data_IF_418523388343
#
_entry.id   IF_418523388343
#
_cell.length_a   1.000
_cell.length_b   1.000
_cell.length_c   1.000
_cell.angle_alpha   90.00
_cell.angle_beta   90.00
_cell.angle_gamma   90.00
#
_symmetry.space_group_name_H-M   'P 1'
#
loop_
_entity.id
_entity.type
_entity.pdbx_description
1 polymer ?
#
# COMPACT_ATOMS: atom_id res chain seq x y z
N UNK A 1 -16.63 2.18 -18.98
CA UNK A 1 -15.89 2.19 -17.94
C UNK A 1 -14.48 2.68 -18.23
N UNK A 2 -13.97 3.48 -17.41
CA UNK A 2 -12.97 4.32 -18.09
C UNK A 2 -11.91 3.68 -16.52
N UNK A 3 -11.09 3.14 -17.27
CA UNK A 3 -10.13 3.55 -16.42
C UNK A 3 -8.41 4.25 -16.56
N UNK A 4 -9.28 5.37 -15.68
CA UNK A 4 -7.89 6.48 -15.68
C UNK A 4 -6.80 6.13 -15.21
N UNK A 5 -5.37 5.84 -15.95
CA UNK A 5 -4.21 5.42 -15.44
C UNK A 5 -3.35 7.02 -15.67
N UNK A 6 -3.39 6.78 -14.12
CA UNK A 6 -2.46 8.28 -14.10
C UNK A 6 -0.66 8.35 -14.36
N UNK A 7 -0.58 8.50 -15.36
CA UNK A 7 1.10 8.55 -16.07
C UNK A 7 1.30 9.89 -16.41
N UNK A 8 1.89 10.35 -15.50
CA UNK A 8 2.47 12.11 -15.41
C UNK A 8 3.93 12.02 -15.46
N UNK A 9 4.26 12.21 -16.76
CA UNK A 9 4.98 12.99 -17.09
C UNK A 9 4.44 14.38 -18.58
N UNK A 10 4.67 15.64 -17.98
CA UNK A 10 4.88 16.35 -18.74
C UNK A 10 4.91 17.65 -18.34
N UNK A 11 5.95 18.66 -18.47
CA UNK A 11 7.08 19.20 -17.81
C UNK A 11 5.85 21.11 -19.10
N UNK A 12 4.93 21.34 -18.92
CA UNK A 12 4.49 23.03 -19.31
C UNK A 12 3.38 23.54 -17.99
N UNK A 13 3.97 24.84 -17.76
CA UNK A 13 3.17 25.84 -16.78
C UNK A 13 1.14 25.74 -17.16
N UNK A 14 0.58 24.64 -16.76
CA UNK A 14 -0.63 24.97 -16.77
C UNK A 14 -1.22 25.06 -15.08
N UNK A 15 -2.28 26.05 -14.89
CA UNK A 15 -3.17 25.85 -13.72
C UNK A 15 -3.22 24.86 -12.97
N UNK A 16 -2.82 24.23 -12.22
CA UNK A 16 -2.89 22.70 -11.86
C UNK A 16 -4.40 23.18 -10.68
N UNK A 17 -5.42 22.73 -11.41
CA UNK A 17 -6.31 22.47 -10.38
C UNK A 17 -6.07 21.19 -9.82
N UNK A 18 -5.80 21.10 -8.18
CA UNK A 18 -5.53 20.21 -7.81
C UNK A 18 -6.47 19.29 -7.31
N UNK A 19 -7.18 18.38 -7.93
CA UNK A 19 -7.57 17.26 -8.10
C UNK A 19 -7.41 16.28 -6.62
N UNK A 20 -7.41 16.65 -5.40
CA UNK A 20 -7.40 15.86 -4.42
C UNK A 20 -7.94 14.86 -4.56
N UNK A 21 -6.99 13.80 -5.23
CA UNK A 21 -7.41 12.10 -4.78
C UNK A 21 -7.47 11.58 -3.29
N UNK A 22 -8.54 12.00 -3.23
CA UNK A 22 -9.26 11.17 -2.04
C UNK A 22 -9.29 10.07 -2.14
N UNK A 23 -7.93 9.15 -2.28
CA UNK A 23 -7.78 7.79 -1.98
C UNK A 23 -7.11 7.43 -0.58
N UNK A 24 -7.76 6.30 -0.38
CA UNK A 24 -7.50 5.57 0.97
C UNK A 24 -6.34 5.09 0.68
N UNK A 25 -5.71 4.89 2.00
CA UNK A 25 -4.02 3.80 2.02
C UNK A 25 -4.46 2.57 1.10
N UNK A 26 -5.73 1.92 1.63
CA UNK A 26 -6.48 0.88 0.86
C UNK A 26 -6.39 0.90 -0.14
N UNK A 27 -6.94 1.65 -0.53
CA UNK A 27 -7.19 1.84 -2.35
C UNK A 27 -6.12 2.29 -3.03
N UNK A 28 -4.86 2.69 -2.60
CA UNK A 28 -3.82 3.48 -3.07
C UNK A 28 -3.23 1.70 -3.40
N UNK A 29 -2.63 1.55 -2.49
CA UNK A 29 -2.24 -0.22 -2.18
C UNK A 29 -2.85 -0.75 -3.41
N UNK A 30 -3.93 -1.11 -3.44
CA UNK A 30 -4.83 -1.90 -4.55
C UNK A 30 -4.61 -2.19 -5.68
N UNK A 31 -5.00 -0.34 -6.03
CA UNK A 31 -4.29 0.29 -7.19
C UNK A 31 -2.88 0.22 -7.78
N UNK A 32 -1.60 0.17 -7.23
CA UNK A 32 -0.48 -0.12 -7.41
C UNK A 32 -0.32 -1.50 -7.16
N UNK A 33 -0.46 -2.19 -7.00
CA UNK A 33 -0.49 -3.53 -6.75
C UNK A 33 0.33 -4.46 -6.20
N UNK A 34 0.70 -5.55 -5.64
CA UNK A 34 1.33 -6.13 -5.03
C UNK A 34 2.53 -5.53 -4.96
N UNK A 35 2.97 -5.20 -3.48
CA UNK A 35 4.77 -4.67 -3.68
C UNK A 35 5.73 -5.36 -2.63
N UNK A 36 6.61 -4.92 -2.57
CA UNK A 36 7.39 -5.50 -1.42
C UNK A 36 8.13 -4.09 -1.04
N UNK A 37 8.58 -4.11 -0.07
CA UNK A 37 9.35 -2.76 0.72
C UNK A 37 8.53 -1.25 1.02
N UNK A 38 7.65 -1.53 1.80
CA UNK A 38 6.17 -0.24 2.04
C UNK A 38 6.90 0.22 3.45
N UNK A 39 6.84 1.63 3.19
CA UNK A 39 7.30 2.39 4.77
C UNK A 39 6.14 3.17 4.90
N UNK A 40 5.51 3.39 5.66
CA UNK A 40 4.55 4.59 6.13
C UNK A 40 5.04 4.96 7.25
N UNK A 41 5.19 6.70 6.82
CA UNK A 41 5.55 7.34 7.93
C UNK A 41 4.87 7.80 9.15
N UNK A 42 5.44 7.59 10.57
CA UNK A 42 4.50 7.25 12.14
C UNK A 42 4.28 6.34 12.23
N UNK A 43 4.55 4.69 11.23
CA UNK A 43 4.23 3.60 11.53
C UNK A 43 5.03 2.34 11.20
N UNK A 44 5.56 2.42 10.00
CA UNK A 44 6.90 1.16 10.04
C UNK A 44 7.97 2.05 9.43
N UNK A 45 8.61 3.21 10.10
CA UNK A 45 9.48 3.67 9.65
C UNK A 45 10.64 2.53 10.22
N UNK A 46 11.59 2.23 9.35
CA UNK A 46 13.11 0.52 9.71
C UNK A 46 12.54 -0.47 9.32
N UNK A 47 10.89 -0.99 9.55
CA UNK A 47 10.47 -2.01 9.25
C UNK A 47 9.97 -2.13 8.18
N UNK A 48 10.27 -3.16 7.00
CA UNK A 48 9.74 -2.62 5.51
C UNK A 48 8.62 -4.27 5.64
N UNK A 49 7.43 -3.47 4.95
CA UNK A 49 6.25 -4.32 5.17
C UNK A 49 5.85 -4.77 3.70
N UNK A 50 5.54 -5.90 3.17
CA UNK A 50 4.96 -6.27 2.28
C UNK A 50 3.36 -6.15 2.12
N UNK A 51 2.68 -5.45 0.73
CA UNK A 51 1.16 -5.35 0.48
C UNK A 51 0.89 -6.30 -0.69
N UNK A 52 0.04 -7.59 -0.06
CA UNK A 52 -0.67 -8.64 -0.56
C UNK A 52 -2.00 -7.89 -0.92
N UNK A 53 -2.66 -8.03 -1.73
CA UNK A 53 -4.09 -7.59 -2.22
C UNK A 53 -5.07 -8.93 -1.58
N UNK A 54 -5.53 -8.32 -0.81
CA UNK A 54 -6.60 -9.74 -0.36
C UNK A 54 -7.20 -9.75 -1.36
N UNK A 55 -8.05 -11.18 -1.70
CA UNK A 55 -8.77 -11.72 -2.59
C UNK A 55 -10.28 -11.68 -2.47
N UNK A 56 -11.31 -11.42 -3.35
CA UNK A 56 -12.77 -11.30 -2.73
C UNK A 56 -13.72 -11.99 -2.49
N UNK A 57 -12.66 -13.48 -2.43
CA UNK A 57 -12.97 -14.76 -2.06
C UNK A 57 -12.70 -14.75 -0.21
N UNK A 58 -11.74 -13.75 0.47
CA UNK A 58 -11.47 -13.63 1.72
C UNK A 58 -12.34 -13.05 2.35
N UNK A 59 -13.65 -13.82 3.25
CA UNK A 59 -14.63 -13.15 3.86
C UNK A 59 -14.51 -13.19 5.59
N UNK A 60 -14.02 -14.23 5.62
CA UNK A 60 -13.89 -14.67 7.12
C UNK A 60 -12.43 -14.71 7.45
N UNK A 61 -12.38 -15.23 8.90
CA UNK A 61 -11.28 -16.27 9.20
C UNK A 61 -10.83 -17.26 9.13
N UNK A 62 -11.69 -17.99 7.98
CA UNK A 62 -11.41 -19.39 8.09
C UNK A 62 -11.03 -19.47 6.13
N UNK A 63 -11.58 -18.27 5.52
CA UNK A 63 -11.22 -17.69 4.71
C UNK A 63 -9.35 -17.09 4.42
N UNK A 64 -9.30 -16.51 5.44
CA UNK A 64 -8.18 -15.50 5.47
C UNK A 64 -6.90 -16.59 6.40
N UNK A 65 -7.45 -18.19 6.91
CA UNK A 65 -6.16 -18.70 7.47
C UNK A 65 -6.04 -19.49 5.72
N UNK A 66 -6.93 -20.22 5.18
CA UNK A 66 -6.76 -20.81 4.14
C UNK A 66 -5.59 -20.26 3.21
N UNK A 67 -5.74 -18.73 2.84
CA UNK A 67 -5.00 -17.75 1.79
C UNK A 67 -3.48 -17.69 2.63
N UNK A 68 -3.50 -17.16 3.59
CA UNK A 68 -2.64 -17.54 4.42
C UNK A 68 -1.27 -18.94 4.25
N UNK A 69 -2.49 -19.27 4.21
CA UNK A 69 -1.29 -21.23 4.24
C UNK A 69 -1.03 -20.91 2.39
N UNK A 70 -1.56 -20.68 2.01
CA UNK A 70 -1.49 -20.59 0.24
C UNK A 70 -0.21 -19.52 -0.10
N UNK A 71 -0.75 -18.44 0.10
CA UNK A 71 0.07 -16.95 -0.58
C UNK A 71 1.30 -16.95 0.52
N UNK A 72 0.89 -16.63 1.82
CA UNK A 72 1.42 -15.97 2.57
C UNK A 72 2.53 -17.15 3.55
N UNK A 73 2.59 -18.76 2.56
CA UNK A 73 3.39 -19.61 3.56
C UNK A 73 4.99 -19.33 3.17
N UNK A 74 6.33 -19.71 3.72
CA UNK A 74 7.23 -19.98 2.95
C UNK A 74 7.55 -21.85 2.21
N UNK A 75 6.47 -22.03 2.11
CA UNK A 75 6.26 -23.04 0.94
C UNK A 75 6.29 -22.35 -0.57
N UNK A 76 7.00 -21.48 -1.00
CA UNK A 76 7.61 -21.23 -1.81
C UNK A 76 9.33 -21.32 -2.40
N UNK A 77 9.35 -21.10 -3.59
CA UNK A 77 11.01 -21.29 -4.71
C UNK A 77 11.65 -20.28 -3.67
N UNK A 78 11.40 -19.36 -3.20
CA UNK A 78 11.87 -18.31 -2.24
C UNK A 78 12.19 -18.35 -1.15
N UNK A 79 11.72 -19.50 -0.30
CA UNK A 79 11.52 -19.54 1.03
C UNK A 79 10.63 -18.22 1.79
N UNK A 80 10.21 -17.11 1.18
CA UNK A 80 9.83 -15.94 1.47
C UNK A 80 8.54 -15.57 2.26
N UNK A 81 8.78 -15.22 3.81
CA UNK A 81 7.66 -15.27 4.15
C UNK A 81 7.21 -13.32 4.00
N UNK A 82 5.89 -13.33 3.31
CA UNK A 82 5.66 -11.96 3.25
C UNK A 82 5.36 -11.09 4.65
N UNK A 83 5.65 -9.70 5.24
CA UNK A 83 5.25 -9.58 6.42
C UNK A 83 4.43 -8.39 5.57
N UNK A 84 2.96 -8.60 6.11
CA UNK A 84 2.23 -8.24 4.97
C UNK A 84 1.49 -7.32 6.12
N UNK A 85 1.39 -5.54 5.57
CA UNK A 85 0.58 -4.34 6.79
C UNK A 85 -0.55 -4.81 7.08
N UNK A 86 -1.11 -5.59 6.41
CA UNK A 86 -2.80 -5.80 6.84
C UNK A 86 -2.81 -7.05 8.26
N UNK A 87 -1.93 -7.38 8.22
CA UNK A 87 -1.82 -8.14 9.95
C UNK A 87 -1.33 -7.29 10.97
N UNK A 88 -0.57 -6.21 10.62
CA UNK A 88 -0.46 -5.14 11.47
C UNK A 88 -1.56 -4.73 12.49
N UNK A 89 -1.10 -4.60 13.91
CA UNK A 89 -2.10 -4.19 14.91
C UNK A 89 -2.76 -2.37 14.61
N UNK A 90 -1.94 -1.90 14.08
CA UNK A 90 -2.27 -0.51 13.82
C UNK A 90 -3.10 -0.74 12.66
N UNK A 91 -2.81 -1.59 11.40
CA UNK A 91 -3.49 -1.17 9.81
C UNK A 91 -4.93 -0.40 9.68
N UNK A 92 -6.06 -0.93 11.17
CA UNK A 92 -6.78 -0.94 11.24
C UNK A 92 -7.69 0.89 11.29
N UNK A 93 -6.26 1.14 11.89
CA UNK A 93 -6.24 2.65 12.11
C UNK A 93 -5.76 3.79 10.99
N UNK A 94 -5.19 2.88 10.02
CA UNK A 94 -4.78 3.52 8.67
C UNK A 94 -4.94 3.27 7.74
N UNK A 95 -5.39 2.60 7.22
CA UNK A 95 -6.26 2.07 6.29
C UNK A 95 -7.62 2.83 5.24
N UNK A 96 -7.83 3.34 6.02
CA UNK A 96 -8.83 4.41 5.55
C UNK A 96 -8.81 6.05 5.45
N UNK A 97 -6.96 6.21 6.07
CA UNK A 97 -6.24 7.47 6.18
C UNK A 97 -6.33 7.72 4.63
N UNK A 98 -6.08 9.13 4.21
CA UNK A 98 -5.76 9.92 2.79
C UNK A 98 -4.42 9.39 2.60
N UNK A 99 -3.89 9.10 1.90
CA UNK A 99 -2.95 9.40 1.10
C UNK A 99 -2.46 10.57 0.81
N UNK A 100 -1.51 11.34 1.19
CA UNK A 100 -1.16 12.95 0.79
C UNK A 100 -0.12 12.89 0.30
N UNK A 101 1.06 11.87 0.21
CA UNK A 101 2.10 11.70 -0.53
C UNK A 101 2.74 10.61 -0.83
N UNK A 102 3.29 10.37 -1.64
CA UNK A 102 4.25 8.98 -1.43
C UNK A 102 4.79 9.39 -2.75
N UNK A 103 6.29 8.08 -2.83
CA UNK A 103 7.58 8.25 -3.43
C UNK A 103 8.11 7.15 -3.59
N UNK A 104 9.43 6.88 -4.57
CA UNK A 104 9.68 5.67 -4.80
C UNK A 104 11.45 6.01 -4.22
N UNK A 105 12.05 5.36 -3.31
CA UNK A 105 13.39 5.60 -3.00
C UNK A 105 14.36 4.28 -3.41
N UNK A 106 15.78 4.33 -3.45
CA UNK A 106 16.03 3.04 -3.88
C UNK A 106 16.34 2.84 -5.66
N UNK A 107 16.97 1.76 -5.76
CA UNK A 107 16.99 1.57 -7.46
C UNK A 107 18.49 1.26 -7.67
N UNK A 108 19.28 0.46 -8.47
CA UNK A 108 20.22 -0.13 -8.50
C UNK A 108 20.98 -0.88 -7.72
N UNK A 109 22.08 -0.62 -6.58
CA UNK A 109 22.68 -1.52 -6.02
C UNK A 109 21.30 -2.00 -4.38
N UNK A 110 20.18 -0.95 -4.09
CA UNK A 110 19.89 -0.62 -3.18
C UNK A 110 18.15 -1.47 -3.56
N UNK A 111 17.44 -1.95 -2.66
CA UNK A 111 16.28 -2.26 -2.43
C UNK A 111 15.73 -0.73 -3.11
N UNK A 112 14.39 -1.46 -3.85
CA UNK A 112 13.11 -0.25 -4.50
C UNK A 112 12.04 -0.19 -3.13
N UNK A 113 11.89 1.21 -2.68
CA UNK A 113 10.81 1.10 -1.07
C UNK A 113 10.23 2.01 -1.71
N UNK A 114 8.78 2.05 -1.01
CA UNK A 114 7.77 2.06 -1.55
C UNK A 114 7.24 3.59 -0.56
N UNK A 115 7.60 4.76 -0.05
CA UNK A 115 7.06 5.64 0.99
C UNK A 115 5.97 6.02 1.01
N UNK A 116 5.08 5.92 1.89
CA UNK A 116 3.64 6.94 2.16
C UNK A 116 3.84 7.66 3.40
N UNK A 117 3.07 8.90 2.77
CA UNK A 117 2.76 10.09 3.76
C UNK A 117 1.14 9.77 4.02
N UNK A 118 0.49 10.11 5.50
CA UNK A 118 -0.91 9.70 5.52
C UNK A 118 -1.74 11.11 6.00
N UNK A 119 -2.22 11.39 5.52
CA UNK A 119 -3.35 12.73 5.58
C UNK A 119 -3.66 12.74 7.32
N UNK A 120 -3.58 14.00 8.43
CA UNK A 120 -4.27 14.09 9.82
C UNK A 120 -5.49 13.25 9.75
N UNK A 121 -5.33 12.29 11.06
CA UNK A 121 -7.06 12.14 11.37
C UNK A 121 -7.92 13.21 11.29
N UNK A 122 -9.12 12.57 10.68
CA UNK A 122 -10.39 13.55 10.76
C UNK A 122 -10.47 13.70 12.19
N UNK A 123 -10.49 14.62 12.95
CA UNK A 123 -10.98 14.95 13.89
C UNK A 123 -12.37 15.22 13.96
N UNK A 124 -13.06 14.28 14.27
CA UNK A 124 -14.51 14.61 14.78
C UNK A 124 -14.92 15.84 15.89
N UNK A 125 -15.07 16.79 15.39
CA UNK A 125 -15.24 18.30 15.46
C UNK A 125 -16.67 17.80 16.16
#
# INVERSE_FOLDING_TARGET
>A
MEVTFCVMIEVTKRKVTEKRCNMTLSEFLKNYGNNACISIEGYCEEERYDYVALPSWVQDEDDMAEFEAEELSGNNPNHYIPSCLFKEPWWDKVKDREVVHWNIIGGGMYKVELCIELGKERQHE
#
